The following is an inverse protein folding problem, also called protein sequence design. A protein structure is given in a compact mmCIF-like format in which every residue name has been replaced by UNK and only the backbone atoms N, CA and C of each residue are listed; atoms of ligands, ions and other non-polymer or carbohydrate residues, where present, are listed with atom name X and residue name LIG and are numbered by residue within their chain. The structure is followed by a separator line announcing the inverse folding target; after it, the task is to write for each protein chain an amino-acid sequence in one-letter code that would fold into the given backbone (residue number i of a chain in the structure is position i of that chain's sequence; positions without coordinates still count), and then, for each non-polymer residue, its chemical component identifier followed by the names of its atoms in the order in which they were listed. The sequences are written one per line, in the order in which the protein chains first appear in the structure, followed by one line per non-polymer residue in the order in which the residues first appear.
data_IF_351497656537
#
_entry.id   IF_351497656537
#
_cell.length_a   1.000
_cell.length_b   1.000
_cell.length_c   1.000
_cell.angle_alpha   90.00
_cell.angle_beta   90.00
_cell.angle_gamma   90.00
#
_symmetry.space_group_name_H-M   'P 1'
#
loop_
_entity.id
_entity.type
_entity.pdbx_description
1 polymer ?
#
# COMPACT_ATOMS: atom_id res chain seq x y z
N UNK A 1 20.08 -2.21 -2.44
CA UNK A 1 19.18 -3.16 -1.88
C UNK A 1 17.91 -2.18 -1.55
N UNK A 2 18.21 -1.62 -1.06
CA UNK A 2 16.84 -0.56 -0.11
C UNK A 2 15.54 -0.02 -1.35
N UNK A 3 16.24 0.50 -2.78
CA UNK A 3 15.21 0.58 -3.37
C UNK A 3 14.55 -0.34 -4.45
N UNK A 4 14.91 -1.48 -4.39
CA UNK A 4 14.41 -2.83 -4.98
C UNK A 4 13.16 -3.52 -4.17
N UNK A 5 12.95 -2.96 -2.67
CA UNK A 5 12.03 -3.29 -1.76
C UNK A 5 11.19 -1.68 -1.63
N UNK A 6 11.24 -0.85 -2.25
CA UNK A 6 10.66 0.51 -2.56
C UNK A 6 10.03 0.52 -4.25
N UNK A 7 10.51 -0.09 -4.73
CA UNK A 7 9.95 -0.12 -6.40
C UNK A 7 8.76 -1.58 -6.45
N UNK A 8 7.39 -1.12 -7.20
CA UNK A 8 6.62 -1.39 -7.13
C UNK A 8 6.61 -2.41 -9.19
N UNK A 9 6.14 -3.72 -8.82
CA UNK A 9 6.67 -4.63 -9.41
C UNK A 9 5.10 -4.35 -10.88
N UNK A 10 5.65 -3.84 -12.05
CA UNK A 10 4.30 -3.08 -12.82
C UNK A 10 3.21 -4.20 -13.12
N UNK A 11 3.68 -5.73 -12.98
CA UNK A 11 2.71 -6.21 -13.16
C UNK A 11 1.56 -7.07 -12.33
N UNK A 12 1.79 -6.58 -10.71
CA UNK A 12 1.13 -6.35 -9.80
C UNK A 12 0.26 -5.56 -9.34
N UNK A 13 -1.16 -6.24 -9.30
CA UNK A 13 -2.21 -5.36 -9.00
C UNK A 13 -2.29 -5.00 -7.45
N UNK A 14 -2.00 -3.89 -6.94
CA UNK A 14 -1.54 -3.23 -5.96
C UNK A 14 -2.86 -3.01 -5.34
N UNK A 15 -3.86 -2.87 -6.09
CA UNK A 15 -5.39 -2.56 -5.29
C UNK A 15 -5.81 -3.79 -4.49
N UNK A 16 -5.72 -5.03 -5.46
CA UNK A 16 -5.69 -6.49 -4.62
C UNK A 16 -5.02 -6.11 -3.69
N UNK A 17 -4.00 -6.12 -3.31
CA UNK A 17 -2.71 -6.51 -2.34
C UNK A 17 -3.37 -6.12 -1.33
N UNK A 18 -3.65 -4.26 -1.44
CA UNK A 18 -3.51 -3.37 -0.43
C UNK A 18 -5.09 -3.87 0.36
N UNK A 19 -6.13 -4.33 -0.59
CA UNK A 19 -7.48 -4.70 -0.14
C UNK A 19 -7.58 -5.84 0.87
N UNK A 20 -6.54 -6.70 0.24
CA UNK A 20 -6.74 -7.78 1.20
C UNK A 20 -5.10 -7.99 2.55
N UNK A 21 -4.55 -7.11 2.12
CA UNK A 21 -3.97 -6.65 3.68
C UNK A 21 -5.00 -5.82 4.63
N UNK A 22 -5.65 -4.85 4.21
CA UNK A 22 -6.48 -4.32 5.11
C UNK A 22 -7.30 -5.07 5.89
N UNK A 23 -8.20 -6.10 5.05
CA UNK A 23 -9.49 -7.13 5.54
C UNK A 23 -8.76 -7.60 6.41
N UNK A 24 -7.35 -8.33 6.71
CA UNK A 24 -6.81 -9.50 7.53
C UNK A 24 -6.34 -8.40 8.94
N UNK A 25 -5.72 -7.30 8.27
CA UNK A 25 -5.55 -6.34 9.47
C UNK A 25 -6.60 -5.96 10.02
N UNK A 26 -7.63 -5.70 9.72
CA UNK A 26 -9.20 -5.50 9.92
C UNK A 26 -9.51 -6.62 11.06
N UNK A 27 -9.53 -7.94 10.62
CA UNK A 27 -9.57 -9.03 10.95
C UNK A 27 -8.63 -9.27 12.52
N UNK A 28 -7.25 -9.18 11.88
CA UNK A 28 -6.33 -8.79 13.45
C UNK A 28 -6.76 -8.03 14.47
N UNK A 29 -7.97 -6.67 14.15
CA UNK A 29 -7.95 -5.96 15.39
C UNK A 29 -9.27 -6.14 15.86
N UNK A 30 -10.17 -7.09 15.63
CA UNK A 30 -11.42 -7.92 15.68
C UNK A 30 -11.18 -9.07 16.48
N UNK A 31 -9.81 -9.56 16.25
CA UNK A 31 -9.73 -11.24 16.86
C UNK A 31 -9.04 -10.55 18.67
N UNK A 32 -8.12 -9.22 18.60
CA UNK A 32 -7.85 -8.62 19.92
C UNK A 32 -8.40 -8.19 20.16
N UNK A 33 -9.79 -7.49 19.76
CA UNK A 33 -10.85 -7.20 20.54
C UNK A 33 -11.66 -8.36 21.55
N UNK A 34 -12.02 -9.26 20.53
CA UNK A 34 -12.99 -10.48 20.89
C UNK A 34 -12.05 -11.35 22.18
N UNK A 35 -10.88 -11.33 22.31
CA UNK A 35 -10.07 -11.67 23.48
C UNK A 35 -10.49 -11.56 24.53
N UNK A 36 -10.69 -10.16 24.53
CA UNK A 36 -11.52 -9.56 25.75
C UNK A 36 -12.61 -9.98 26.35
N UNK A 37 -13.66 -10.76 25.60
CA UNK A 37 -15.00 -10.81 25.63
C UNK A 37 -14.82 -12.45 26.13
N UNK A 38 -13.95 -13.37 25.28
CA UNK A 38 -14.05 -15.01 25.34
C UNK A 38 -12.11 -15.32 25.57
N UNK A 39 -12.15 -16.55 26.01
CA UNK A 39 -10.49 -17.26 26.50
C UNK A 39 -10.70 -17.90 25.05
N UNK A 40 -11.69 -18.28 24.20
CA UNK A 40 -11.43 -19.66 23.40
C UNK A 40 -11.01 -19.05 22.11
N UNK A 41 -10.64 -17.38 21.96
CA UNK A 41 -9.80 -16.80 20.74
C UNK A 41 -8.40 -16.32 21.07
N UNK A 42 -8.08 -16.45 22.30
CA UNK A 42 -7.03 -15.84 23.07
C UNK A 42 -5.28 -16.02 22.07
N UNK A 43 -5.29 -15.32 22.11
CA UNK A 43 -3.69 -14.81 20.90
C UNK A 43 -3.86 -15.21 19.43
N UNK A 44 -5.49 -15.42 18.78
CA UNK A 44 -5.49 -15.99 17.80
C UNK A 44 -5.15 -14.58 16.80
N UNK A 45 -5.44 -13.38 17.47
CA UNK A 45 -4.72 -11.73 16.23
C UNK A 45 -3.24 -11.87 15.96
N UNK A 46 -2.66 -13.30 16.64
CA UNK A 46 -1.18 -13.26 16.43
C UNK A 46 -1.38 -14.06 15.06
N UNK A 47 -1.40 -14.59 14.58
CA UNK A 47 -1.66 -15.45 13.04
C UNK A 47 -1.41 -14.51 12.66
N UNK A 48 -2.58 -13.22 12.32
CA UNK A 48 -2.91 -11.98 11.41
C UNK A 48 -1.78 -10.52 11.34
N UNK A 49 -1.30 -11.00 12.43
CA UNK A 49 -0.73 -10.03 12.91
C UNK A 49 0.53 -9.02 11.77
N UNK A 50 1.16 -9.90 10.95
CA UNK A 50 1.92 -9.59 10.14
C UNK A 50 1.55 -8.47 8.80
N UNK A 51 -0.18 -9.03 8.53
CA UNK A 51 -0.77 -8.45 7.83
C UNK A 51 -0.79 -6.99 7.88
N UNK A 52 -0.82 -6.39 9.34
CA UNK A 52 -0.45 -5.06 9.65
C UNK A 52 0.91 -4.04 9.61
N UNK A 53 2.22 -4.40 9.33
CA UNK A 53 2.97 -3.45 8.88
C UNK A 53 3.42 -4.04 7.33
N UNK A 54 2.53 -5.30 6.82
CA UNK A 54 2.32 -5.12 5.12
C UNK A 54 1.68 -4.08 5.24
N UNK A 55 0.27 -4.24 5.64
CA UNK A 55 -0.47 -2.90 4.99
C UNK A 55 -0.18 -1.69 5.23
N UNK A 56 0.70 -1.27 6.17
CA UNK A 56 1.60 -0.06 6.30
C UNK A 56 2.43 0.31 5.58
N UNK A 57 3.65 -0.83 4.71
CA UNK A 57 4.08 -0.15 3.81
C UNK A 57 3.95 -0.52 2.66
N UNK A 58 2.87 -1.45 2.36
CA UNK A 58 1.95 -0.87 0.94
C UNK A 58 1.30 0.37 1.04
N UNK A 59 1.08 0.98 1.63
CA UNK A 59 0.44 2.15 1.53
C UNK A 59 1.45 3.40 1.38
N UNK A 60 2.33 3.38 2.31
CA UNK A 60 3.57 3.96 2.09
C UNK A 60 4.11 3.72 0.25
N UNK A 61 4.21 2.92 0.00
CA UNK A 61 4.92 2.92 -1.19
C UNK A 61 4.29 3.03 -2.34
N UNK A 62 3.01 2.87 -2.29
CA UNK A 62 2.04 3.18 -3.04
C UNK A 62 1.73 4.79 -3.33
N UNK A 63 2.03 4.76 -2.00
CA UNK A 63 1.56 6.54 -2.25
C UNK A 63 2.71 7.09 -2.84
N UNK A 64 3.82 7.07 -2.92
CA UNK A 64 5.45 7.22 -3.19
C UNK A 64 5.54 7.51 -4.52
N UNK A 65 4.94 5.96 -4.90
CA UNK A 65 5.03 6.15 -6.42
C UNK A 65 3.83 6.32 -6.97
N UNK A 66 2.87 6.88 -6.91
CA UNK A 66 1.52 7.24 -7.21
C UNK A 66 1.74 9.21 -7.52
N UNK A 67 2.89 9.52 -6.29
CA UNK A 67 3.06 11.04 -6.23
C UNK A 67 4.49 11.11 -7.78
N UNK A 68 5.08 10.29 -7.64
CA UNK A 68 6.36 10.13 -8.57
C UNK A 68 6.05 10.21 -9.98
N UNK A 69 4.70 9.64 -10.16
CA UNK A 69 4.43 9.03 -11.58
C UNK A 69 3.07 10.70 -12.06
N UNK A 70 2.72 11.32 -11.00
CA UNK A 70 1.80 12.70 -11.38
C UNK A 70 3.15 13.44 -11.34
N UNK A 71 4.20 13.48 -10.78
CA UNK A 71 5.35 14.56 -11.19
C UNK A 71 5.51 14.53 -12.53
N UNK A 72 6.18 13.21 -12.90
CA UNK A 72 6.03 12.91 -14.27
C UNK A 72 5.49 13.31 -15.69
N UNK A 73 4.16 13.03 -15.30
CA UNK A 73 3.42 12.72 -15.86
C UNK A 73 3.26 14.41 -16.25
N UNK A 74 3.14 15.66 -15.20
CA UNK A 74 3.36 16.73 -15.23
C UNK A 74 4.35 17.22 -15.90
N UNK A 75 5.35 17.45 -15.73
CA UNK A 75 6.55 17.24 -16.83
C UNK A 75 6.83 16.96 -17.96
N UNK A 76 6.44 15.84 -18.55
CA UNK A 76 5.68 15.54 -20.02
C UNK A 76 4.74 16.60 -20.46
N UNK A 77 3.83 17.07 -19.53
CA UNK A 77 2.92 18.07 -20.04
C UNK A 77 3.35 19.07 -20.11
N UNK A 78 4.10 19.97 -19.49
CA UNK A 78 4.76 20.91 -19.58
C UNK A 78 5.71 21.23 -20.74
N UNK A 79 6.55 20.02 -21.15
CA UNK A 79 7.61 20.18 -22.18
C UNK A 79 6.53 19.75 -23.85
N UNK A 80 5.50 19.46 -23.54
CA UNK A 80 5.11 18.99 -24.62
C UNK A 80 4.17 20.52 -25.02
N UNK A 81 3.77 21.28 -24.46
CA UNK A 81 3.21 23.04 -24.42
C UNK A 81 4.07 23.49 -24.70
N UNK A 82 5.30 23.50 -24.05
CA UNK A 82 6.53 24.21 -24.67
C UNK A 82 6.92 24.41 -26.15
N UNK A 83 6.94 22.99 -26.57
CA UNK A 83 7.55 22.61 -27.72
C UNK A 83 6.07 23.18 -29.28
N UNK A 84 5.44 23.06 -28.48
CA UNK A 84 3.90 23.93 -29.22
C UNK A 84 4.02 25.35 -29.25
N UNK A 85 4.51 26.30 -28.15
CA UNK A 85 4.63 27.37 -28.30
C UNK A 85 5.52 27.81 -29.58
N UNK A 86 6.79 26.88 -29.23
CA UNK A 86 7.90 27.16 -30.35
C UNK A 86 7.81 26.87 -31.86
N UNK A 87 6.43 26.40 -32.12
CA UNK A 87 6.04 26.03 -33.52
C UNK A 87 5.19 27.22 -34.01
#
# INVERSE_FOLDING_TARGET
MLHALLAPSPTINYNFVVAVYAFFAALCVLLFALQFVTTSVEGFYVVVAPFVPCLVWSIFVRNRWLRERKEADADVAEKTQESKKDQ
#
